data_IF_153124474977
#
_entry.id   IF_153124474977
#
_cell.length_a   1.000
_cell.length_b   1.000
_cell.length_c   1.000
_cell.angle_alpha   90.00
_cell.angle_beta   90.00
_cell.angle_gamma   90.00
#
_symmetry.space_group_name_H-M   'P 1'
#
loop_
_entity.id
_entity.type
_entity.pdbx_description
1 polymer ?
#
# COMPACT_ATOMS: atom_id res chain seq x y z
N UNK A 1 -22.29 -16.01 -11.95
CA UNK A 1 -21.76 -16.37 -10.68
C UNK A 1 -21.16 -18.07 -11.50
N UNK A 2 -19.87 -18.11 -11.32
CA UNK A 2 -19.47 -19.68 -12.13
C UNK A 2 -20.49 -20.37 -12.30
N UNK A 3 -20.61 -20.97 -10.88
CA UNK A 3 -21.33 -22.55 -10.77
C UNK A 3 -22.58 -22.45 -11.78
N UNK A 4 -23.53 -21.41 -11.47
CA UNK A 4 -24.64 -21.13 -12.36
C UNK A 4 -24.60 -21.23 -14.04
N UNK A 5 -23.27 -20.66 -14.22
CA UNK A 5 -22.73 -20.90 -15.67
C UNK A 5 -22.07 -21.80 -16.50
N UNK A 6 -21.40 -22.47 -15.53
CA UNK A 6 -21.27 -23.95 -15.92
C UNK A 6 -22.84 -24.88 -16.17
N UNK A 7 -23.61 -24.82 -15.17
CA UNK A 7 -25.03 -25.52 -15.28
C UNK A 7 -25.83 -25.10 -16.99
N UNK A 8 -25.45 -23.89 -16.95
CA UNK A 8 -26.79 -23.00 -18.19
C UNK A 8 -26.02 -23.06 -19.30
N UNK A 9 -24.68 -22.85 -19.29
CA UNK A 9 -24.16 -23.08 -20.79
C UNK A 9 -22.87 -24.11 -21.25
N UNK A 10 -23.06 -25.12 -20.12
CA UNK A 10 -22.73 -26.57 -20.56
C UNK A 10 -22.85 -27.52 -20.05
N UNK A 11 -24.13 -27.65 -19.15
CA UNK A 11 -24.78 -28.92 -18.48
C UNK A 11 -24.09 -29.44 -17.46
N UNK A 12 -23.06 -28.76 -17.00
CA UNK A 12 -22.13 -29.24 -15.88
C UNK A 12 -22.97 -28.82 -14.53
N UNK A 13 -23.17 -29.56 -13.93
CA UNK A 13 -23.71 -29.76 -12.64
C UNK A 13 -22.59 -30.37 -11.56
N UNK A 14 -21.22 -29.78 -11.27
CA UNK A 14 -20.63 -29.21 -10.39
C UNK A 14 -21.14 -28.66 -8.72
N UNK A 15 -20.68 -29.63 -7.53
CA UNK A 15 -20.71 -29.15 -6.29
C UNK A 15 -20.17 -27.89 -6.05
N UNK A 16 -20.72 -26.61 -5.33
CA UNK A 16 -19.87 -25.84 -4.80
C UNK A 16 -18.36 -25.70 -4.50
N UNK A 17 -18.09 -26.80 -3.66
CA UNK A 17 -16.76 -26.94 -3.61
C UNK A 17 -15.90 -27.19 -4.86
N UNK A 18 -16.30 -28.15 -4.99
CA UNK A 18 -15.59 -28.59 -6.29
C UNK A 18 -14.92 -27.56 -7.42
N UNK A 19 -15.95 -27.16 -7.93
CA UNK A 19 -15.90 -25.42 -8.48
C UNK A 19 -15.17 -24.51 -7.54
N UNK A 20 -14.89 -24.21 -6.68
CA UNK A 20 -14.32 -23.50 -5.59
C UNK A 20 -12.79 -24.17 -5.98
N UNK A 21 -12.47 -25.38 -5.97
CA UNK A 21 -11.18 -25.51 -5.95
C UNK A 21 -10.66 -26.23 -7.45
N UNK A 22 -11.64 -26.06 -8.36
CA UNK A 22 -10.93 -26.23 -9.73
C UNK A 22 -10.67 -24.62 -9.91
N UNK A 23 -11.10 -23.77 -9.78
CA UNK A 23 -11.27 -22.10 -10.10
C UNK A 23 -9.52 -21.73 -8.58
N UNK A 24 -9.85 -22.29 -7.95
CA UNK A 24 -8.18 -21.68 -6.62
C UNK A 24 -7.10 -21.49 -7.10
N UNK A 25 -6.84 -22.01 -8.16
CA UNK A 25 -5.47 -21.73 -8.98
C UNK A 25 -5.43 -20.32 -9.79
N UNK A 26 -6.40 -20.30 -10.49
CA UNK A 26 -6.99 -18.77 -11.24
C UNK A 26 -7.01 -17.70 -10.95
N UNK A 27 -7.85 -18.06 -9.65
CA UNK A 27 -7.92 -17.36 -8.54
C UNK A 27 -6.59 -16.65 -7.94
N UNK A 28 -5.39 -17.66 -7.48
CA UNK A 28 -4.41 -17.09 -7.30
C UNK A 28 -3.64 -16.37 -8.00
N UNK A 29 -3.81 -16.57 -9.41
CA UNK A 29 -3.24 -15.93 -10.61
C UNK A 29 -3.86 -14.64 -10.50
N UNK A 30 -5.23 -14.73 -10.14
CA UNK A 30 -5.58 -12.89 -10.74
C UNK A 30 -5.23 -12.26 -9.47
N UNK A 31 -5.39 -12.83 -8.23
CA UNK A 31 -5.01 -11.97 -7.17
C UNK A 31 -3.39 -11.33 -7.11
N UNK A 32 -2.32 -12.87 -7.93
CA UNK A 32 -1.33 -11.89 -7.83
C UNK A 32 -1.09 -11.35 -9.26
N UNK A 33 -1.70 -11.15 -9.92
CA UNK A 33 -1.73 -10.32 -11.07
C UNK A 33 -2.42 -8.68 -10.50
N UNK A 34 -3.45 -8.61 -10.00
CA UNK A 34 -3.91 -7.49 -9.44
C UNK A 34 -2.89 -6.85 -8.15
N UNK A 35 -1.80 -7.93 -7.87
CA UNK A 35 -1.08 -7.36 -6.75
C UNK A 35 0.69 -6.82 -7.56
N UNK A 36 0.52 -7.71 -8.84
CA UNK A 36 1.41 -6.60 -9.91
C UNK A 36 1.26 -5.58 -10.14
N UNK A 37 1.28 -4.55 -9.57
CA UNK A 37 1.40 -3.25 -9.44
C UNK A 37 3.14 -3.31 -9.86
N UNK A 38 3.54 -2.88 -11.32
CA UNK A 38 4.26 -2.90 -12.00
C UNK A 38 5.78 -2.12 -11.17
N UNK A 39 6.64 -3.04 -10.86
CA UNK A 39 7.62 -2.18 -10.10
C UNK A 39 8.63 -1.12 -10.88
N UNK A 40 8.06 0.07 -10.83
CA UNK A 40 8.91 1.15 -11.12
C UNK A 40 9.95 1.44 -10.23
N UNK A 41 11.02 0.85 -10.38
CA UNK A 41 12.32 1.21 -10.01
C UNK A 41 12.97 2.21 -10.28
N UNK A 42 13.01 3.50 -9.58
CA UNK A 42 13.85 4.53 -9.94
C UNK A 42 15.34 4.13 -9.37
N UNK A 43 17.22 4.73 -9.82
CA UNK A 43 17.87 4.72 -9.35
C UNK A 43 17.79 5.54 -7.74
N UNK A 44 18.58 5.24 -6.92
CA UNK A 44 18.42 5.97 -5.41
C UNK A 44 18.27 7.33 -5.46
N UNK A 45 18.00 8.13 -5.07
CA UNK A 45 17.51 10.07 -5.51
C UNK A 45 16.66 10.34 -6.37
N UNK A 46 15.75 9.60 -7.88
CA UNK A 46 14.90 10.15 -8.52
C UNK A 46 13.99 10.06 -8.19
N UNK A 47 13.48 9.11 -7.32
CA UNK A 47 11.98 8.87 -6.74
C UNK A 47 11.73 9.20 -5.10
N UNK A 48 10.57 9.78 -4.76
CA UNK A 48 10.37 9.01 -3.00
C UNK A 48 9.13 9.68 -3.34
N UNK A 49 8.34 9.06 -2.72
CA UNK A 49 6.81 9.49 -2.43
C UNK A 49 6.86 9.64 -0.51
N UNK A 50 6.01 10.97 -0.34
CA UNK A 50 6.24 11.73 0.58
C UNK A 50 4.72 11.61 1.40
N UNK A 51 4.22 11.10 2.20
CA UNK A 51 3.05 11.76 2.95
C UNK A 51 2.90 12.45 4.63
N UNK A 52 1.94 12.91 4.48
CA UNK A 52 1.70 13.74 5.64
C UNK A 52 0.64 13.20 6.68
N UNK A 53 0.77 13.23 7.68
CA UNK A 53 -0.36 12.82 8.56
C UNK A 53 -0.44 13.65 10.10
N UNK A 54 -1.27 13.79 10.23
CA UNK A 54 -1.61 14.66 11.76
C UNK A 54 -2.13 13.59 12.94
N UNK A 55 -1.23 13.52 14.03
CA UNK A 55 -1.74 13.28 14.90
C UNK A 55 -1.73 13.99 16.21
N UNK A 56 -2.81 13.42 17.33
CA UNK A 56 -2.85 14.11 18.51
C UNK A 56 -1.89 12.98 19.54
N UNK A 57 -1.09 13.20 20.11
CA UNK A 57 -0.26 12.43 21.25
C UNK A 57 -0.04 13.16 22.33
N UNK A 58 0.41 12.28 23.48
CA UNK A 58 0.38 12.55 24.82
C UNK A 58 1.94 13.16 25.03
N UNK A 59 2.15 14.68 25.03
CA UNK A 59 3.92 14.55 25.59
C UNK A 59 3.58 15.30 26.80
N UNK A 60 4.75 14.77 27.78
CA UNK A 60 4.39 15.44 29.28
C UNK A 60 3.41 15.20 29.56
N UNK A 61 1.91 13.98 29.32
CA UNK A 61 0.71 14.18 30.03
C UNK A 61 -0.34 15.41 28.87
N UNK A 62 0.59 16.09 28.16
CA UNK A 62 -0.71 17.19 27.67
C UNK A 62 -0.69 16.68 25.78
N UNK A 63 -1.76 16.80 25.23
CA UNK A 63 -2.29 16.24 24.38
C UNK A 63 -1.93 17.58 23.26
N UNK A 64 -0.92 17.11 22.84
CA UNK A 64 -0.01 17.71 21.74
C UNK A 64 -0.58 17.41 20.02
N UNK A 65 -0.30 18.63 19.10
CA UNK A 65 -0.57 17.65 17.92
C UNK A 65 0.50 17.55 17.47
N UNK A 66 0.55 16.72 16.25
CA UNK A 66 2.21 16.42 16.09
C UNK A 66 1.93 16.06 13.85
N UNK A 67 2.85 16.56 13.49
CA UNK A 67 2.89 15.83 12.12
C UNK A 67 3.91 14.93 11.73
N UNK A 68 3.61 13.98 10.85
CA UNK A 68 4.28 13.15 10.92
C UNK A 68 4.73 13.34 9.28
N UNK A 69 5.90 13.39 8.94
CA UNK A 69 6.28 13.49 7.93
C UNK A 69 6.96 11.72 7.42
N UNK A 70 6.64 11.24 6.54
CA UNK A 70 6.51 9.82 6.16
C UNK A 70 7.04 9.55 4.74
N UNK A 71 8.75 9.59 4.40
CA UNK A 71 8.95 9.42 3.09
C UNK A 71 9.77 7.87 2.98
N UNK A 72 8.67 7.38 1.41
CA UNK A 72 9.00 5.93 1.22
C UNK A 72 10.00 6.37 -0.14
N UNK A 73 11.33 5.48 0.03
CA UNK A 73 12.47 5.72 -0.77
C UNK A 73 12.09 5.46 -2.26
N UNK A 74 11.70 5.55 -3.52
CA UNK A 74 11.36 4.74 -4.21
C UNK A 74 12.44 3.24 -5.02
N UNK A 75 13.69 3.59 -4.66
CA UNK A 75 14.69 2.64 -4.82
C UNK A 75 14.65 1.53 -3.77
N UNK A 76 14.62 1.96 -2.73
CA UNK A 76 14.68 0.71 -1.41
C UNK A 76 13.68 0.55 -0.50
N UNK A 77 12.71 1.22 -1.02
CA UNK A 77 10.96 0.99 -0.52
C UNK A 77 11.53 1.55 1.24
N UNK A 78 12.52 1.66 1.57
CA UNK A 78 12.59 2.19 2.98
C UNK A 78 11.78 2.91 3.72
N UNK A 79 11.20 3.20 4.56
CA UNK A 79 10.66 4.40 5.11
C UNK A 79 11.74 5.10 5.77
N UNK A 80 11.47 6.11 5.41
CA UNK A 80 12.22 7.45 6.41
C UNK A 80 11.11 8.42 7.39
N UNK A 81 10.84 8.21 8.36
CA UNK A 81 10.26 8.93 9.21
C UNK A 81 10.53 10.11 10.09
N UNK A 82 10.08 11.80 10.15
CA UNK A 82 10.40 12.43 11.21
C UNK A 82 8.37 13.12 11.62
N UNK A 83 9.10 13.53 12.97
CA UNK A 83 7.96 14.27 13.39
C UNK A 83 8.09 15.72 13.86
N UNK A 84 7.34 16.62 13.13
CA UNK A 84 7.14 18.04 13.37
C UNK A 84 5.97 18.48 14.18
N UNK A 85 6.03 20.16 14.26
CA UNK A 85 5.13 20.88 14.83
C UNK A 85 4.26 21.13 14.42
N UNK A 86 4.41 21.15 13.25
CA UNK A 86 3.78 22.15 11.90
C UNK A 86 4.03 21.30 10.28
N UNK A 87 3.46 21.50 9.84
CA UNK A 87 3.43 21.26 8.06
C UNK A 87 3.79 22.28 7.18
N UNK A 88 4.43 23.51 7.77
CA UNK A 88 5.19 24.53 7.33
C UNK A 88 5.78 24.48 6.12
N UNK A 89 6.82 24.31 5.66
CA UNK A 89 7.80 24.57 4.07
C UNK A 89 8.94 24.44 4.70
N UNK A 90 9.78 24.86 5.98
CA UNK A 90 11.13 24.62 6.62
C UNK A 90 10.73 22.87 7.15
N UNK A 91 9.52 22.50 7.69
CA UNK A 91 9.55 20.52 7.78
C UNK A 91 9.04 20.28 7.14
N UNK A 92 8.98 20.27 5.60
CA UNK A 92 8.98 19.57 3.94
C UNK A 92 10.10 19.93 4.10
N UNK A 93 11.38 20.85 3.45
CA UNK A 93 13.23 20.64 3.57
C UNK A 93 13.85 19.71 4.33
N UNK A 94 13.44 19.71 5.71
CA UNK A 94 14.29 19.24 6.96
C UNK A 94 13.81 17.71 6.45
N UNK A 95 12.16 17.48 6.28
CA UNK A 95 12.10 15.82 5.96
C UNK A 95 12.62 15.69 4.98
N UNK A 96 13.13 16.02 4.04
CA UNK A 96 13.24 15.61 2.26
C UNK A 96 14.89 15.87 2.16
N UNK A 97 15.96 16.78 3.32
CA UNK A 97 17.20 16.76 3.42
C UNK A 97 17.19 15.50 4.12
N UNK A 98 16.71 15.27 5.46
CA UNK A 98 16.69 14.36 6.33
C UNK A 98 16.50 12.43 5.53
N UNK A 99 16.40 12.78 4.32
CA UNK A 99 15.92 11.16 3.09
C UNK A 99 17.04 10.79 2.30
N UNK A 100 18.07 11.68 2.38
CA UNK A 100 19.36 11.24 1.80
C UNK A 100 20.55 11.09 2.90
#
# INVERSE_FOLDING_TARGET
MVRQELVAEHGLMAGLRTVKRACAPYRQKLLAAALATVRFETPPGWQLQIDFDERRVAIAGVPVRVHLFVATLGHSRRLHVRVFRSEAQGSWFAGIEGAF
#
